data_IF_637982318343
#
_entry.id   IF_637982318343
#
_cell.length_a   1.000
_cell.length_b   1.000
_cell.length_c   1.000
_cell.angle_alpha   90.00
_cell.angle_beta   90.00
_cell.angle_gamma   90.00
#
_symmetry.space_group_name_H-M   'P 1'
#
loop_
_entity.id
_entity.type
_entity.pdbx_description
1 polymer ?
#
# COMPACT_ATOMS: atom_id res chain seq x y z
N UNK A 1 5.36 -29.47 -18.06
CA UNK A 1 5.49 -30.05 -16.96
C UNK A 1 5.88 -29.41 -15.56
N UNK A 2 7.21 -28.46 -15.92
CA UNK A 2 7.75 -28.04 -14.74
C UNK A 2 6.93 -26.99 -14.51
N UNK A 3 6.61 -26.28 -15.06
CA UNK A 3 6.05 -24.77 -15.08
C UNK A 3 4.95 -24.90 -14.08
N UNK A 4 4.06 -25.82 -13.46
CA UNK A 4 2.90 -26.06 -12.44
C UNK A 4 3.38 -25.83 -11.18
N UNK A 5 4.18 -26.78 -11.20
CA UNK A 5 4.94 -27.17 -9.84
C UNK A 5 5.44 -25.48 -8.95
N UNK A 6 6.11 -24.94 -10.25
CA UNK A 6 6.56 -23.46 -9.77
C UNK A 6 5.47 -22.45 -9.47
N UNK A 7 4.13 -22.82 -10.09
CA UNK A 7 3.11 -22.00 -9.26
C UNK A 7 2.36 -22.31 -8.35
N UNK A 8 3.08 -23.24 -7.70
CA UNK A 8 2.00 -23.67 -6.30
C UNK A 8 2.58 -22.77 -5.28
N UNK A 9 4.08 -22.61 -4.89
CA UNK A 9 4.65 -21.88 -3.80
C UNK A 9 4.14 -20.03 -4.58
N UNK A 10 4.25 -19.65 -5.57
CA UNK A 10 3.50 -18.23 -5.70
C UNK A 10 1.93 -18.22 -5.26
N UNK A 11 0.99 -19.35 -6.03
CA UNK A 11 -0.09 -18.83 -5.51
C UNK A 11 -0.46 -19.26 -4.19
N UNK A 12 -0.02 -20.04 -3.33
CA UNK A 12 0.39 -20.37 -2.08
C UNK A 12 0.48 -19.00 -1.47
N UNK A 13 1.44 -18.38 -1.77
CA UNK A 13 2.32 -16.84 -0.99
C UNK A 13 1.11 -15.72 -1.28
N UNK A 14 0.60 -16.32 -2.43
CA UNK A 14 -0.21 -14.65 -2.56
C UNK A 14 -1.55 -15.23 -2.38
N UNK A 15 -2.03 -16.60 -1.98
CA UNK A 15 -3.26 -16.65 -1.22
C UNK A 15 -2.73 -16.29 0.15
N UNK A 16 -2.39 -16.88 0.81
CA UNK A 16 -1.51 -16.60 2.22
C UNK A 16 -1.93 -15.37 2.54
N UNK A 17 -0.59 -14.39 1.49
CA UNK A 17 -1.13 -12.88 1.74
C UNK A 17 -2.35 -11.95 1.84
N UNK A 18 -3.22 -12.70 0.48
CA UNK A 18 -4.77 -12.06 0.31
C UNK A 18 -5.41 -12.87 1.55
N UNK A 19 -5.04 -14.16 2.37
CA UNK A 19 -5.69 -14.82 3.40
C UNK A 19 -5.36 -13.53 4.61
N UNK A 20 -3.96 -13.26 5.04
CA UNK A 20 -3.73 -12.35 5.61
C UNK A 20 -4.46 -10.87 5.69
N UNK A 21 -4.51 -10.58 4.49
CA UNK A 21 -5.54 -9.25 4.17
C UNK A 21 -6.70 -9.51 4.40
N UNK A 22 -7.17 -9.94 4.15
CA UNK A 22 -8.58 -10.19 4.32
C UNK A 22 -9.18 -10.55 5.97
N UNK A 23 -8.40 -11.06 7.09
CA UNK A 23 -7.97 -11.20 7.95
C UNK A 23 -7.53 -9.93 9.08
N UNK A 24 -8.16 -9.58 9.82
CA UNK A 24 -7.77 -8.38 10.84
C UNK A 24 -6.23 -8.25 10.68
N UNK A 25 -5.86 -7.75 10.28
CA UNK A 25 -3.95 -7.50 10.21
C UNK A 25 -3.85 -6.71 11.73
N UNK A 26 -4.04 -6.66 12.74
CA UNK A 26 -3.96 -5.92 14.03
C UNK A 26 -2.58 -6.94 14.82
N UNK A 27 -2.09 -7.28 14.04
CA UNK A 27 -0.86 -8.47 15.15
C UNK A 27 0.41 -7.57 14.40
N UNK A 28 1.92 -7.06 14.68
CA UNK A 28 3.01 -7.06 14.04
C UNK A 28 3.33 -8.08 13.53
N UNK A 29 3.31 -9.26 14.11
CA UNK A 29 3.84 -10.51 13.70
C UNK A 29 3.11 -10.93 12.63
N UNK A 30 1.52 -10.62 12.35
CA UNK A 30 1.00 -10.73 11.12
C UNK A 30 1.38 -10.23 10.01
N UNK A 31 1.69 -9.10 10.16
CA UNK A 31 2.51 -7.64 9.67
C UNK A 31 3.75 -8.18 9.22
N UNK A 32 4.85 -8.31 9.63
CA UNK A 32 5.72 -8.78 9.36
C UNK A 32 5.79 -10.02 9.08
N UNK A 33 4.76 -11.16 8.91
CA UNK A 33 4.64 -12.03 8.00
C UNK A 33 4.40 -11.74 6.58
N UNK A 34 3.46 -11.47 6.52
CA UNK A 34 2.73 -10.49 5.52
C UNK A 34 3.95 -9.67 4.73
N UNK A 35 4.61 -8.87 4.47
CA UNK A 35 5.65 -8.09 4.32
C UNK A 35 6.52 -9.32 3.90
N UNK A 36 7.40 -10.28 4.87
CA UNK A 36 7.89 -11.38 4.32
C UNK A 36 7.62 -12.32 3.02
N UNK A 37 6.44 -12.44 3.13
CA UNK A 37 5.81 -12.87 1.94
C UNK A 37 5.64 -12.28 0.55
N UNK A 38 5.02 -11.01 0.53
CA UNK A 38 5.38 -10.24 -1.00
C UNK A 38 6.66 -9.84 -0.90
N UNK A 39 7.53 -9.88 -0.40
CA UNK A 39 9.02 -9.94 -0.67
C UNK A 39 9.36 -11.28 -1.33
N UNK A 40 9.57 -12.37 -0.84
CA UNK A 40 9.50 -13.85 -1.58
C UNK A 40 9.16 -13.43 -3.26
N UNK A 41 7.91 -13.46 -2.82
CA UNK A 41 6.84 -13.21 -3.60
C UNK A 41 7.83 -12.36 -5.32
N UNK A 42 8.06 -11.39 -4.73
CA UNK A 42 9.00 -10.26 -5.44
C UNK A 42 9.70 -10.76 -6.27
N UNK A 43 11.06 -11.91 -6.00
CA UNK A 43 11.86 -12.61 -6.01
C UNK A 43 11.16 -13.79 -7.42
N UNK A 44 10.22 -14.30 -7.23
CA UNK A 44 9.55 -15.26 -8.28
C UNK A 44 9.67 -14.69 -9.91
N UNK A 45 10.09 -15.55 -10.58
CA UNK A 45 10.53 -15.61 -11.80
C UNK A 45 8.93 -14.86 -12.68
N UNK A 46 7.50 -16.02 -12.13
CA UNK A 46 6.23 -15.77 -12.73
C UNK A 46 5.66 -14.23 -12.42
N UNK A 47 6.08 -13.46 -11.23
CA UNK A 47 6.02 -11.98 -10.79
C UNK A 47 6.78 -11.18 -11.68
N UNK A 48 8.23 -11.54 -12.07
CA UNK A 48 9.15 -10.93 -12.75
C UNK A 48 8.71 -11.29 -14.07
N UNK A 49 7.66 -12.10 -14.53
CA UNK A 49 7.47 -11.96 -15.96
C UNK A 49 6.25 -11.21 -16.42
N UNK A 50 4.97 -11.35 -15.11
CA UNK A 50 3.61 -10.29 -15.14
C UNK A 50 4.13 -8.75 -14.35
N UNK A 51 3.83 -8.21 -15.15
CA UNK A 51 3.97 -6.68 -15.39
C UNK A 51 3.09 -6.06 -13.67
N UNK A 52 1.46 -6.86 -14.18
CA UNK A 52 0.39 -6.30 -13.02
C UNK A 52 0.40 -7.04 -11.93
N UNK A 53 1.08 -8.25 -11.93
CA UNK A 53 0.91 -9.42 -10.66
C UNK A 53 2.35 -8.64 -9.86
N UNK A 54 3.16 -8.05 -10.01
CA UNK A 54 4.20 -7.77 -9.43
C UNK A 54 3.84 -6.35 -8.84
N UNK A 55 2.88 -5.27 -9.99
CA UNK A 55 2.58 -4.32 -9.50
C UNK A 55 1.27 -4.75 -8.13
N UNK A 56 0.92 -5.19 -8.22
CA UNK A 56 0.18 -5.94 -7.00
C UNK A 56 1.12 -6.31 -5.57
N UNK A 57 1.67 -7.08 -6.26
CA UNK A 57 2.82 -7.83 -4.97
C UNK A 57 3.76 -5.80 -4.38
N UNK A 58 3.82 -5.66 -5.02
CA UNK A 58 4.64 -3.98 -4.60
C UNK A 58 3.06 -3.24 -3.43
N UNK A 59 2.16 -3.15 -4.27
CA UNK A 59 1.28 -2.17 -3.34
C UNK A 59 0.79 -2.77 -2.25
N UNK A 60 0.45 -4.29 -1.97
CA UNK A 60 0.71 -5.31 -0.81
C UNK A 60 1.35 -5.17 0.07
N UNK A 61 2.79 -4.81 -0.32
CA UNK A 61 4.16 -4.94 0.65
C UNK A 61 4.49 -3.49 1.07
N UNK A 62 3.97 -2.59 0.23
CA UNK A 62 3.45 -0.74 0.63
C UNK A 62 2.78 -1.09 1.34
N UNK A 63 1.32 -1.35 1.73
CA UNK A 63 0.68 -1.26 2.37
C UNK A 63 0.71 -2.06 4.10
N UNK A 64 1.42 -3.30 3.62
CA UNK A 64 1.41 -3.81 4.75
C UNK A 64 2.82 -2.90 5.61
N UNK A 65 3.83 -2.59 4.87
CA UNK A 65 4.81 -1.74 5.70
C UNK A 65 4.24 -0.71 6.59
N UNK A 66 3.40 0.17 5.87
CA UNK A 66 2.58 0.92 6.16
C UNK A 66 1.92 0.91 7.54
N UNK A 67 0.99 -0.29 7.22
CA UNK A 67 0.79 -0.98 8.77
C UNK A 67 1.62 -1.38 9.85
N UNK A 68 2.42 -2.00 9.11
CA UNK A 68 4.15 -2.52 10.41
C UNK A 68 4.31 -1.08 10.90
N UNK A 69 4.70 0.22 10.37
CA UNK A 69 5.23 1.16 10.97
C UNK A 69 4.43 1.68 11.99
N UNK A 70 2.96 1.51 12.01
CA UNK A 70 2.47 2.10 13.12
C UNK A 70 2.98 0.96 14.37
N UNK A 71 2.96 -0.22 14.43
CA UNK A 71 3.08 -1.23 15.09
C UNK A 71 5.28 -0.81 15.91
N UNK A 72 5.64 -0.07 15.16
CA UNK A 72 7.01 0.12 15.58
C UNK A 72 7.13 1.03 16.32
N UNK A 73 7.95 1.13 17.68
CA UNK A 73 8.09 1.96 18.57
C UNK A 73 9.50 2.78 18.24
N UNK A 74 10.21 2.31 17.90
CA UNK A 74 11.48 2.84 16.79
C UNK A 74 11.60 3.45 15.72
N UNK A 75 11.34 5.37 16.06
CA UNK A 75 11.79 6.45 14.78
C UNK A 75 12.29 6.00 13.77
N UNK A 76 13.29 4.91 13.99
CA UNK A 76 14.67 4.83 13.19
C UNK A 76 13.80 3.71 11.82
N UNK A 77 13.17 2.75 12.56
CA UNK A 77 12.69 1.09 11.98
C UNK A 77 11.94 2.03 11.43
N UNK A 78 10.61 2.79 11.93
CA UNK A 78 9.54 3.24 11.55
C UNK A 78 10.00 3.93 9.50
N UNK A 79 11.09 5.32 10.29
CA UNK A 79 11.46 5.96 8.55
C UNK A 79 11.74 5.26 7.67
N UNK A 80 12.38 3.84 7.45
CA UNK A 80 12.66 2.67 6.81
C UNK A 80 11.39 2.26 6.60
N UNK A 81 10.66 1.83 7.47
CA UNK A 81 9.09 1.18 6.54
C UNK A 81 8.65 2.04 5.57
N UNK A 82 8.33 3.02 6.57
CA UNK A 82 7.83 4.23 5.32
C UNK A 82 8.40 4.55 3.96
N UNK A 83 9.64 4.77 3.70
CA UNK A 83 10.72 4.68 2.98
C UNK A 83 10.39 3.53 1.68
N UNK A 84 10.69 2.67 2.46
CA UNK A 84 10.02 1.50 1.29
C UNK A 84 8.89 0.94 1.29
N UNK A 85 8.04 1.61 2.07
CA UNK A 85 6.62 2.10 1.28
C UNK A 85 6.27 2.48 0.37
N UNK A 86 6.47 3.77 0.32
CA UNK A 86 6.73 4.47 -0.61
C UNK A 86 7.36 4.42 -1.79
N UNK A 87 8.59 4.14 -1.86
CA UNK A 87 9.33 3.30 -2.93
C UNK A 87 8.13 2.00 -3.86
N UNK A 88 7.47 0.88 -2.61
CA UNK A 88 7.03 0.25 -4.00
C UNK A 88 5.54 0.62 -4.14
N UNK A 89 5.01 1.41 -3.81
CA UNK A 89 3.66 2.17 -4.14
C UNK A 89 3.98 2.78 -4.82
N UNK A 90 5.38 3.52 -5.31
CA UNK A 90 5.56 4.91 -6.29
C UNK A 90 5.84 3.24 -7.42
N UNK A 91 6.53 2.72 -7.59
CA UNK A 91 6.41 1.34 -8.38
C UNK A 91 5.60 0.56 -8.82
N UNK A 92 4.69 0.65 -8.30
CA UNK A 92 3.34 -0.10 -8.48
C UNK A 92 2.63 0.89 -9.35
N UNK A 93 2.69 2.14 -9.06
CA UNK A 93 2.06 3.52 -10.11
C UNK A 93 2.61 3.21 -11.32
N UNK A 94 3.73 3.38 -11.69
CA UNK A 94 4.40 3.18 -12.83
C UNK A 94 3.63 1.97 -14.02
N UNK A 95 2.78 0.64 -13.17
CA UNK A 95 2.60 -0.08 -14.21
C UNK A 95 0.89 0.47 -13.81
N UNK A 96 0.29 0.36 -12.66
CA UNK A 96 -0.98 0.47 -11.86
C UNK A 96 -1.76 2.17 -11.87
N UNK A 97 -1.92 2.20 -13.62
CA UNK A 97 -2.16 3.92 -14.30
C UNK A 97 -3.64 3.47 -14.44
N UNK A 98 -4.11 5.07 -14.35
CA UNK A 98 -5.96 5.34 -13.87
C UNK A 98 -6.04 4.74 -15.16
N UNK A 99 -5.38 4.85 -16.55
CA UNK A 99 -5.91 4.79 -17.74
C UNK A 99 -5.67 2.71 -18.19
N UNK A 100 -5.18 1.98 -17.37
CA UNK A 100 -5.16 0.96 -17.61
C UNK A 100 -5.78 0.06 -16.41
N UNK A 101 -5.86 0.21 -15.19
CA UNK A 101 -6.27 0.03 -14.14
C UNK A 101 -6.86 0.48 -13.15
N UNK A 102 -8.32 1.15 -13.60
CA UNK A 102 -8.40 2.81 -12.63
C UNK A 102 -8.46 2.61 -11.11
N UNK A 103 -9.57 1.03 -10.91
CA UNK A 103 -9.90 1.11 -9.11
C UNK A 103 -8.39 1.11 -8.68
N UNK A 104 -7.57 0.32 -9.50
CA UNK A 104 -6.16 -0.46 -8.54
C UNK A 104 -5.06 0.56 -8.05
N UNK A 105 -5.39 1.73 -9.70
CA UNK A 105 -4.33 2.86 -9.58
C UNK A 105 -5.31 4.07 -8.12
N UNK A 106 -6.59 4.06 -7.97
CA UNK A 106 -6.57 4.39 -7.01
C UNK A 106 -6.79 3.72 -5.67
N UNK A 107 -6.94 2.49 -5.20
CA UNK A 107 -6.30 2.10 -4.06
C UNK A 107 -4.87 2.31 -3.77
N UNK A 108 -3.89 2.40 -5.37
CA UNK A 108 -2.55 2.87 -4.45
C UNK A 108 -2.24 3.87 -4.17
N UNK A 109 -2.94 5.31 -5.02
CA UNK A 109 -3.24 6.44 -4.46
C UNK A 109 -3.46 6.51 -3.01
N UNK A 110 -4.53 6.13 -2.38
CA UNK A 110 -5.04 5.89 -0.85
C UNK A 110 -4.53 5.58 0.05
N UNK A 111 -3.34 4.15 -0.74
CA UNK A 111 -2.19 3.83 0.04
C UNK A 111 -0.95 4.41 0.18
N UNK A 112 -1.01 5.41 -1.20
CA UNK A 112 0.69 6.57 -0.69
C UNK A 112 -0.05 7.34 0.55
N UNK A 113 -1.16 8.00 0.37
CA UNK A 113 -1.61 8.68 1.18
C UNK A 113 -1.87 8.43 2.88
N UNK A 114 -2.15 7.46 3.14
CA UNK A 114 -1.65 6.93 4.11
C UNK A 114 -0.28 7.17 4.66
N UNK A 115 0.63 6.28 3.73
CA UNK A 115 1.88 6.43 3.86
C UNK A 115 3.09 7.86 4.31
N UNK A 116 2.54 8.91 3.57
CA UNK A 116 2.88 10.08 3.81
C UNK A 116 1.89 10.69 5.27
N UNK A 117 1.41 9.91 5.28
CA UNK A 117 -0.15 10.83 6.90
C UNK A 117 1.02 10.14 7.87
N UNK A 118 1.34 9.08 7.80
CA UNK A 118 2.34 8.45 8.53
C UNK A 118 3.70 9.22 8.85
N UNK A 119 4.11 9.01 7.57
CA UNK A 119 5.58 9.86 7.55
C UNK A 119 5.58 11.46 8.15
N UNK A 120 4.11 11.72 7.76
CA UNK A 120 4.09 13.39 8.73
C UNK A 120 4.00 13.25 10.01
N UNK A 121 3.22 12.01 10.64
CA UNK A 121 3.16 11.98 12.45
C UNK A 121 4.67 12.00 12.76
N UNK A 122 5.33 11.30 11.91
CA UNK A 122 6.89 11.10 12.68
C UNK A 122 7.79 12.09 12.24
N UNK A 123 7.52 12.88 11.27
CA UNK A 123 9.01 13.85 10.83
C UNK A 123 7.97 15.27 11.07
N UNK A 124 6.87 15.38 10.41
CA UNK A 124 6.03 16.76 10.45
C UNK A 124 6.13 17.75 9.44
N UNK A 125 6.90 17.49 8.15
CA UNK A 125 7.57 17.81 6.59
C UNK A 125 5.51 17.95 6.33
N UNK A 126 5.52 19.36 5.62
CA UNK A 126 4.41 19.71 5.71
C UNK A 126 3.61 19.25 3.77
N UNK A 127 5.15 19.20 3.30
CA UNK A 127 5.44 18.24 2.08
C UNK A 127 4.59 16.98 1.84
N UNK A 128 4.39 16.17 2.94
CA UNK A 128 3.90 14.71 3.35
C UNK A 128 2.42 15.00 3.10
N UNK A 129 1.76 16.08 3.93
CA UNK A 129 0.52 16.68 4.00
C UNK A 129 -0.01 16.84 2.26
N UNK A 130 0.69 17.68 2.08
CA UNK A 130 0.17 18.14 1.02
C UNK A 130 0.58 16.94 -0.26
N UNK A 131 1.77 16.32 -0.50
CA UNK A 131 1.49 14.65 -1.34
C UNK A 131 0.16 13.68 -1.16
N UNK A 132 -0.39 13.48 0.32
CA UNK A 132 -0.54 13.12 0.62
C UNK A 132 -2.35 13.13 0.34
N UNK A 133 -2.64 14.28 0.80
CA UNK A 133 -3.74 15.10 0.39
C UNK A 133 -4.27 15.34 -1.78
N UNK A 134 -3.05 15.39 -2.14
CA UNK A 134 -3.21 14.98 -3.69
C UNK A 134 -3.68 13.78 -4.04
N UNK A 135 -2.70 13.01 -3.43
CA UNK A 135 -3.14 11.78 -3.72
C UNK A 135 -4.65 11.07 -3.49
N UNK A 136 -4.92 10.98 -1.97
CA UNK A 136 -6.16 11.14 -1.91
C UNK A 136 -7.30 11.55 -2.54
N UNK A 137 -7.16 12.72 -3.20
CA UNK A 137 -8.47 13.41 -3.68
C UNK A 137 -8.41 12.60 -5.21
N UNK A 138 -7.09 12.55 -5.72
CA UNK A 138 -7.11 11.54 -7.12
C UNK A 138 -8.14 10.49 -7.33
N UNK A 139 -7.59 9.55 -5.71
CA UNK A 139 -8.46 8.39 -5.49
C UNK A 139 -9.60 8.22 -5.40
N UNK A 140 -10.36 9.08 -4.17
CA UNK A 140 -11.36 9.28 -4.29
C UNK A 140 -12.23 10.02 -5.62
N UNK A 141 -11.52 10.72 -6.09
CA UNK A 141 -12.94 11.04 -7.90
C UNK A 141 -12.81 9.82 -8.46
N UNK A 142 -12.09 9.13 -8.91
CA UNK A 142 -11.99 7.99 -9.38
C UNK A 142 -12.77 6.88 -9.24
N UNK A 143 -12.91 6.75 -7.17
CA UNK A 143 -14.07 5.60 -6.92
C UNK A 143 -15.26 6.19 -7.02
N UNK A 144 -15.56 7.71 -6.72
CA UNK A 144 -16.77 8.44 -7.19
C UNK A 144 -16.80 7.81 -8.86
N UNK A 145 -16.16 8.38 -9.65
CA UNK A 145 -16.42 8.31 -11.63
C UNK A 145 -17.32 6.81 -11.56
N UNK A 146 -16.56 5.73 -10.96
CA UNK A 146 -16.68 3.78 -10.69
C UNK A 146 -18.22 3.59 -9.76
N UNK A 147 -18.51 4.55 -9.08
CA UNK A 147 -19.30 3.92 -8.39
C UNK A 147 -18.92 3.36 -7.14
N UNK A 148 -17.30 3.18 -6.85
CA UNK A 148 -17.19 2.03 -5.96
C UNK A 148 -16.88 2.77 -4.23
N UNK A 149 -18.39 3.14 -3.33
CA UNK A 149 -19.15 3.88 -2.24
C UNK A 149 -18.16 3.63 -1.12
N UNK A 150 -18.02 2.20 -1.13
CA UNK A 150 -16.88 1.66 0.01
C UNK A 150 -15.49 2.01 -0.14
N UNK A 151 -15.03 2.20 -1.27
CA UNK A 151 -13.75 2.38 -1.42
C UNK A 151 -13.10 4.07 -1.38
N UNK A 152 -14.49 4.87 -2.02
CA UNK A 152 -14.76 6.02 -1.76
C UNK A 152 -14.63 6.68 -0.02
N UNK A 153 -15.29 5.83 0.60
CA UNK A 153 -15.50 5.55 2.04
C UNK A 153 -14.32 5.63 2.68
N UNK A 154 -13.71 4.89 2.30
CA UNK A 154 -12.39 5.12 3.22
C UNK A 154 -11.23 5.81 2.68
N UNK A 155 -11.25 6.51 1.29
CA UNK A 155 -10.54 7.29 0.97
C UNK A 155 -10.94 9.00 1.61
N UNK A 156 -12.07 8.94 1.92
CA UNK A 156 -12.68 10.09 2.56
C UNK A 156 -11.90 10.24 4.28
N UNK A 157 -12.27 8.99 4.74
CA UNK A 157 -11.62 9.01 6.03
C UNK A 157 -10.01 9.35 6.28
N UNK A 158 -9.32 8.53 5.00
CA UNK A 158 -7.90 9.03 4.69
C UNK A 158 -7.81 10.43 5.06
N UNK A 159 -8.56 10.98 3.85
CA UNK A 159 -8.61 12.75 3.76
C UNK A 159 -8.99 13.62 5.29
N UNK A 160 -9.71 13.32 6.03
CA UNK A 160 -10.24 13.27 7.18
C UNK A 160 -8.57 13.45 7.76
N UNK A 161 -8.27 12.98 8.15
CA UNK A 161 -7.24 12.67 8.96
C UNK A 161 -6.12 12.98 8.67
N UNK A 162 -5.83 13.66 7.03
CA UNK A 162 -4.83 14.26 6.62
C UNK A 162 -4.97 15.96 6.97
N UNK A 163 -6.17 16.37 7.13
CA UNK A 163 -6.56 17.74 7.53
C UNK A 163 -6.44 17.62 8.73
N UNK A 164 -6.76 17.10 9.37
CA UNK A 164 -6.49 16.86 11.09
C UNK A 164 -5.06 17.14 11.20
N UNK A 165 -4.53 16.31 11.13
CA UNK A 165 -3.00 16.55 11.20
C UNK A 165 -2.51 17.37 10.55
N UNK A 166 -2.91 18.26 9.34
CA UNK A 166 -2.20 18.99 9.11
C UNK A 166 -2.49 20.45 10.04
N UNK A 167 -3.57 20.82 10.35
CA UNK A 167 -4.21 21.55 11.36
C UNK A 167 -3.48 21.95 13.06
N UNK A 168 -3.18 20.29 13.15
CA UNK A 168 -2.56 20.14 14.80
C UNK A 168 -1.33 20.94 14.83
N UNK A 169 -0.32 21.16 13.60
CA UNK A 169 0.94 21.54 13.77
C UNK A 169 0.91 22.84 13.24
N UNK A 170 -0.05 23.90 12.88
CA UNK A 170 -0.01 25.37 12.07
C UNK A 170 -0.12 26.21 13.34
#
# INVERSE_FOLDING_TARGET
MVLEFLRQPLRTALQRASELARGSLDTREALVELCGANEEALGEKDVLDDALLRAEVQNNLGAALVMLSQHETNESTQKKLLATALRCLGGALQIRTRSVVPREWAITKTNLALAHLQRYRLVGDQIDIMAGRVDVDLARAMFAEMGLEDEKTWAEAVRRQLLSAGKARS
#
